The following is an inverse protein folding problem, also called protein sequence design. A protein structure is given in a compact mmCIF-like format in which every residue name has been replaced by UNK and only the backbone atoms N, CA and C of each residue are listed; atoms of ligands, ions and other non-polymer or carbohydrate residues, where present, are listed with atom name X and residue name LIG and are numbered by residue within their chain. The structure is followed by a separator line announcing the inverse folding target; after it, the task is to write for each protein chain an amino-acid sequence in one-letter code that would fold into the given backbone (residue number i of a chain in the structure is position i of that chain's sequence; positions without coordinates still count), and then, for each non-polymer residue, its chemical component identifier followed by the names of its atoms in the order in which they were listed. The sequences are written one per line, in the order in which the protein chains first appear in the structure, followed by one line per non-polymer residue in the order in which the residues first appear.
data_IF_473703548997
#
_entry.id   IF_473703548997
#
_cell.length_a   1.000
_cell.length_b   1.000
_cell.length_c   1.000
_cell.angle_alpha   90.00
_cell.angle_beta   90.00
_cell.angle_gamma   90.00
#
_symmetry.space_group_name_H-M   'P 1'
#
loop_
_entity.id
_entity.type
_entity.pdbx_description
1 polymer ?
#
# COMPACT_ATOMS: atom_id res chain seq x y z
N UNK A 1 12.76 -3.69 -12.53
CA UNK A 1 12.34 -4.47 -11.41
C UNK A 1 11.26 -5.69 -11.81
N UNK A 2 11.37 -6.72 -10.95
CA UNK A 2 10.15 -7.58 -11.13
C UNK A 2 9.04 -6.80 -10.15
N UNK A 3 7.85 -8.09 -10.14
CA UNK A 3 6.83 -8.00 -9.65
C UNK A 3 7.08 -7.67 -7.76
N UNK A 4 7.95 -8.66 -7.33
CA UNK A 4 8.41 -9.09 -5.98
C UNK A 4 9.52 -7.98 -5.74
N UNK A 5 10.34 -7.63 -6.50
CA UNK A 5 11.60 -6.33 -6.14
C UNK A 5 10.46 -5.38 -5.60
N UNK A 6 9.65 -5.32 -6.93
CA UNK A 6 8.44 -3.88 -6.17
C UNK A 6 7.84 -3.87 -5.26
N UNK A 7 7.11 -5.21 -4.46
CA UNK A 7 6.56 -5.33 -3.43
C UNK A 7 7.27 -4.60 -2.27
N UNK A 8 8.90 -6.01 -2.42
CA UNK A 8 9.53 -5.72 -1.60
C UNK A 8 9.98 -4.10 -1.35
N UNK A 9 10.68 -3.00 -1.73
CA UNK A 9 10.42 -2.07 -1.81
C UNK A 9 9.28 -1.09 -1.50
N UNK A 10 8.07 -1.71 -1.56
CA UNK A 10 7.15 -1.06 -1.39
C UNK A 10 6.75 -1.52 0.17
N UNK A 11 7.28 -2.39 0.14
CA UNK A 11 7.06 -2.52 2.53
C UNK A 11 7.76 -2.01 3.11
N UNK A 12 8.65 -2.48 2.52
CA UNK A 12 10.56 -2.03 3.29
C UNK A 12 10.09 -0.51 3.31
N UNK A 13 9.43 -0.03 2.19
CA UNK A 13 9.67 1.96 2.59
C UNK A 13 7.93 2.00 3.47
N UNK A 14 7.36 0.94 3.51
CA UNK A 14 6.01 1.73 4.13
C UNK A 14 6.73 1.33 5.70
N UNK A 15 7.24 0.34 6.34
CA UNK A 15 7.59 -0.22 7.42
C UNK A 15 8.35 0.73 8.13
N UNK A 16 9.41 1.66 7.31
CA UNK A 16 10.28 2.66 7.31
C UNK A 16 9.61 4.31 7.11
N UNK A 17 8.33 4.14 6.74
CA UNK A 17 7.66 5.09 6.72
C UNK A 17 8.49 6.43 5.66
N UNK A 18 8.84 5.73 4.57
CA UNK A 18 9.56 6.66 3.77
C UNK A 18 8.70 6.95 2.26
N UNK A 19 8.16 8.36 2.07
CA UNK A 19 7.56 8.35 0.90
C UNK A 19 8.68 8.71 -0.20
N UNK A 20 9.73 9.14 0.03
CA UNK A 20 10.58 9.41 -1.27
C UNK A 20 11.23 7.77 -1.63
N UNK A 21 11.17 6.55 -0.92
CA UNK A 21 11.21 5.31 -1.37
C UNK A 21 10.04 4.95 -2.08
N UNK A 22 8.89 5.17 -1.70
CA UNK A 22 7.65 4.30 -1.50
C UNK A 22 6.75 5.17 -3.27
N UNK A 23 6.81 6.58 -3.13
CA UNK A 23 6.09 7.16 -4.44
C UNK A 23 6.80 6.95 -5.67
N UNK A 24 7.71 6.57 -5.87
CA UNK A 24 8.84 6.41 -7.12
C UNK A 24 8.01 5.14 -7.88
N UNK A 25 7.40 4.30 -6.64
CA UNK A 25 7.31 2.67 -7.42
C UNK A 25 5.96 3.22 -7.90
N UNK A 26 4.96 3.99 -7.78
CA UNK A 26 3.07 4.44 -7.78
C UNK A 26 3.24 5.06 -9.28
N UNK A 27 2.24 4.53 -10.21
CA UNK A 27 1.86 5.12 -11.33
C UNK A 27 1.53 6.86 -10.99
N UNK A 28 1.50 7.61 -11.90
CA UNK A 28 0.95 9.15 -12.23
C UNK A 28 -0.60 9.02 -11.61
N UNK A 29 -1.50 7.54 -12.42
CA UNK A 29 -2.73 7.90 -12.62
C UNK A 29 -2.99 6.62 -11.43
N UNK A 30 -2.48 6.45 -10.45
CA UNK A 30 -2.62 5.72 -9.56
C UNK A 30 -4.03 5.63 -9.14
N UNK A 31 -5.10 4.67 -8.75
CA UNK A 31 -6.01 4.75 -8.07
C UNK A 31 -6.08 3.76 -6.93
N UNK A 32 -6.78 4.21 -6.13
CA UNK A 32 -6.90 3.49 -4.89
C UNK A 32 -8.69 3.20 -4.57
N UNK A 33 -8.82 2.01 -4.52
CA UNK A 33 -10.26 1.66 -3.84
C UNK A 33 -10.51 0.73 -2.80
N UNK A 34 -11.56 1.55 -2.15
CA UNK A 34 -12.19 0.92 -0.72
C UNK A 34 -12.95 -0.86 -1.64
N UNK A 35 -12.21 -2.00 -1.42
CA UNK A 35 -12.80 -2.88 -2.15
C UNK A 35 -14.63 -3.51 -2.21
N UNK A 36 -14.67 -2.83 -0.63
CA UNK A 36 -15.97 -3.17 -0.30
C UNK A 36 -17.15 -2.94 -1.27
N UNK A 37 -17.28 -1.46 -1.45
CA UNK A 37 -17.94 -1.01 -2.32
C UNK A 37 -17.53 -0.37 -3.87
N UNK A 38 -16.15 -0.63 -3.81
CA UNK A 38 -15.28 0.31 -4.76
C UNK A 38 -15.87 1.83 -4.82
N UNK A 39 -15.80 2.28 -3.95
CA UNK A 39 -16.06 3.92 -4.09
C UNK A 39 -14.00 4.02 -4.31
N UNK A 40 -14.21 5.16 -5.12
CA UNK A 40 -12.82 5.65 -5.59
C UNK A 40 -11.95 6.69 -4.48
N UNK A 41 -11.25 5.88 -3.53
CA UNK A 41 -10.87 6.86 -2.75
C UNK A 41 -9.61 7.87 -2.69
N UNK A 42 -8.94 7.47 -3.78
CA UNK A 42 -7.82 8.27 -4.33
C UNK A 42 -7.52 8.18 -5.87
N UNK A 43 -7.17 9.38 -6.34
CA UNK A 43 -7.27 9.75 -7.89
C UNK A 43 -6.10 9.98 -8.19
N UNK A 44 -5.13 9.46 -8.46
CA UNK A 44 -3.70 10.01 -8.93
C UNK A 44 -2.62 10.53 -8.00
N UNK A 45 -1.30 10.90 -8.25
CA UNK A 45 0.06 10.28 -7.43
C UNK A 45 0.02 11.33 -6.21
N UNK A 46 -0.63 12.34 -6.62
CA UNK A 46 -0.18 13.60 -5.41
C UNK A 46 -1.70 13.15 -4.47
N UNK A 47 -2.50 12.64 -4.68
CA UNK A 47 -3.38 12.40 -3.60
C UNK A 47 -3.14 10.80 -2.92
N UNK A 48 -2.26 10.45 -3.71
CA UNK A 48 -1.56 8.85 -2.96
C UNK A 48 -0.46 9.51 -2.14
N UNK A 49 0.22 10.32 -2.68
CA UNK A 49 1.44 10.52 -1.71
C UNK A 49 1.41 11.35 -0.41
N UNK A 50 -0.41 12.40 -0.52
CA UNK A 50 -1.09 13.21 0.38
C UNK A 50 -1.20 12.03 1.41
N UNK A 51 -1.93 11.28 1.06
CA UNK A 51 -2.48 9.94 2.03
C UNK A 51 -1.35 9.06 2.78
N UNK A 52 -0.50 9.11 2.09
CA UNK A 52 0.88 8.39 2.92
C UNK A 52 1.56 9.46 3.92
N UNK A 53 1.79 10.41 3.42
CA UNK A 53 2.63 11.32 4.17
C UNK A 53 1.38 11.65 5.71
N UNK A 54 0.47 11.90 5.79
CA UNK A 54 -0.51 12.44 6.77
C UNK A 54 -0.56 10.45 7.61
N UNK A 55 -0.75 9.34 6.90
CA UNK A 55 -0.56 8.06 7.53
C UNK A 55 0.88 7.99 8.36
N UNK A 56 1.50 8.53 7.81
CA UNK A 56 3.05 8.50 8.28
C UNK A 56 3.09 9.39 9.40
N UNK A 57 2.75 10.42 9.46
CA UNK A 57 2.92 11.48 10.36
C UNK A 57 2.11 11.52 11.72
N UNK A 58 0.80 10.57 11.20
CA UNK A 58 -0.14 9.93 12.64
C UNK A 58 0.48 9.07 13.19
N UNK A 59 1.49 8.03 12.46
CA UNK A 59 1.24 6.58 12.80
C UNK A 59 2.72 6.04 12.69
N UNK A 60 3.82 7.18 14.34
CA UNK A 60 5.18 6.34 14.17
C UNK A 60 5.54 5.55 14.54
N UNK A 61 4.82 4.67 15.14
CA UNK A 61 5.02 2.68 15.56
C UNK A 61 3.94 2.09 14.27
N UNK A 62 3.72 2.70 13.11
CA UNK A 62 3.10 1.74 11.86
C UNK A 62 3.85 0.81 11.24
N UNK A 63 2.86 -0.31 11.60
CA UNK A 63 3.61 -1.41 10.97
C UNK A 63 2.66 -2.37 10.24
N UNK A 64 3.40 -2.99 9.31
CA UNK A 64 2.70 -4.35 8.74
C UNK A 64 3.81 -5.05 8.33
N UNK A 65 2.42 -6.32 8.81
CA UNK A 65 3.43 -7.64 9.16
C UNK A 65 2.62 -8.61 7.75
N UNK A 66 3.33 -9.10 7.02
CA UNK A 66 2.54 -9.53 5.86
C UNK A 66 3.02 -11.59 6.33
N UNK A 67 1.83 -11.79 6.42
CA UNK A 67 1.17 -13.00 6.59
C UNK A 67 1.75 -14.47 5.12
N UNK A 68 0.52 -13.27 4.25
CA UNK A 68 0.49 -14.57 2.87
C UNK A 68 0.77 -13.43 1.90
N UNK A 69 1.49 -13.93 0.51
CA UNK A 69 1.61 -12.81 -0.48
C UNK A 69 0.99 -14.46 -1.63
N UNK A 70 0.27 -13.24 -2.48
CA UNK A 70 0.01 -14.56 -3.59
C UNK A 70 0.29 -13.81 -5.15
N UNK A 71 1.23 -13.92 -5.49
CA UNK A 71 1.30 -13.07 -7.08
C UNK A 71 0.74 -13.95 -8.23
N UNK A 72 -0.06 -13.06 -8.74
CA UNK A 72 -1.31 -13.66 -10.34
C UNK A 72 -0.91 -13.10 -11.19
N UNK A 73 0.06 -12.93 -12.35
CA UNK A 73 0.21 -12.64 -13.26
C UNK A 73 0.66 -10.83 -12.83
N UNK A 74 -0.11 -9.81 -13.13
CA UNK A 74 0.39 -8.24 -13.00
C UNK A 74 -0.23 -8.23 -11.71
N UNK A 75 -0.72 -8.89 -10.74
CA UNK A 75 -1.42 -8.78 -9.34
C UNK A 75 -0.66 -9.15 -8.15
N UNK A 76 -0.45 -9.02 -7.20
CA UNK A 76 -0.10 -9.27 -5.80
C UNK A 76 -1.22 -8.96 -4.58
N UNK A 77 -1.75 -10.17 -4.07
CA UNK A 77 -2.57 -9.78 -3.19
C UNK A 77 -1.97 -10.39 -1.68
N UNK A 78 -1.91 -8.91 -0.78
CA UNK A 78 -1.00 -9.59 0.84
C UNK A 78 -2.35 -9.12 1.29
N UNK A 79 -1.90 -10.41 2.23
CA UNK A 79 -2.89 -10.96 3.75
C UNK A 79 -1.59 -10.33 4.94
N UNK A 80 -2.25 -9.17 5.29
CA UNK A 80 -1.37 -8.61 6.71
C UNK A 80 -2.24 -8.42 7.73
N UNK A 81 -1.03 -7.92 9.01
CA UNK A 81 -1.62 -7.40 10.09
C UNK A 81 -1.44 -6.22 10.05
N UNK A 82 -1.65 -4.93 10.20
CA UNK A 82 -1.38 -3.51 10.50
C UNK A 82 -1.58 -2.96 12.36
N UNK A 83 -0.17 -2.40 12.47
CA UNK A 83 -0.17 -1.81 14.21
C UNK A 83 -0.18 -0.17 13.79
N UNK A 84 -0.28 0.00 14.91
CA UNK A 84 0.39 1.44 15.31
C UNK A 84 -0.58 2.50 14.32
N UNK A 85 -1.62 1.98 13.29
CA UNK A 85 -2.10 3.07 12.53
C UNK A 85 -2.75 3.99 13.53
N UNK A 86 -2.39 5.17 13.45
CA UNK A 86 -3.06 6.89 14.20
C UNK A 86 -2.87 6.36 15.59
N UNK A 87 -1.96 5.80 16.04
CA UNK A 87 -1.30 5.32 17.59
C UNK A 87 -2.36 4.32 18.23
N UNK A 88 -2.52 3.52 17.27
CA UNK A 88 -3.52 2.13 17.43
C UNK A 88 -2.64 1.52 17.59
N UNK A 89 -2.36 0.83 18.77
CA UNK A 89 -1.28 -0.37 18.79
C UNK A 89 -2.14 -2.27 18.85
N UNK A 90 -3.51 -1.95 18.36
CA UNK A 90 -3.91 -3.08 17.81
C UNK A 90 -3.78 -3.87 16.67
N UNK A 91 -3.27 -4.70 16.30
CA UNK A 91 -2.92 -5.18 15.09
C UNK A 91 -4.36 -5.81 14.74
N UNK A 92 -4.58 -5.23 13.15
CA UNK A 92 -5.86 -5.36 12.41
C UNK A 92 -5.32 -6.06 11.30
N UNK A 93 -5.89 -7.21 11.06
CA UNK A 93 -6.20 -7.62 9.52
C UNK A 93 -6.59 -7.20 8.47
N UNK A 94 -5.67 -7.01 7.19
CA UNK A 94 -6.16 -6.78 6.43
C UNK A 94 -5.93 -6.84 5.20
N UNK A 95 -6.82 -7.21 4.02
CA UNK A 95 -5.99 -7.62 2.64
C UNK A 95 -5.98 -6.45 1.61
N UNK A 96 -4.31 -6.55 0.70
CA UNK A 96 -4.40 -5.00 -0.25
C UNK A 96 -3.79 -6.01 -1.43
N UNK A 97 -4.41 -5.49 -2.02
CA UNK A 97 -4.31 -5.85 -4.06
C UNK A 97 -3.57 -4.71 -4.84
N UNK A 98 -2.63 -5.11 -5.11
CA UNK A 98 -1.72 -4.38 -5.81
C UNK A 98 -1.70 -4.70 -7.20
N UNK A 99 -1.89 -4.09 -8.17
CA UNK A 99 -1.94 -4.07 -9.87
C UNK A 99 -1.15 -3.33 -9.92
N UNK A 100 -0.04 -3.87 -10.86
CA UNK A 100 1.46 -3.43 -11.43
C UNK A 100 1.33 -3.27 -13.00
N UNK A 101 1.31 -2.23 -13.25
CA UNK A 101 1.49 -1.97 -14.71
C UNK A 101 2.52 -1.26 -15.57
N UNK A 102 3.17 -1.44 -16.46
CA UNK A 102 4.71 -1.05 -16.67
C UNK A 102 5.54 -0.71 -15.49
N UNK A 103 5.69 -1.67 -14.76
CA UNK A 103 6.94 -1.83 -13.74
C UNK A 103 6.04 -0.39 -12.66
N UNK A 104 4.81 -0.30 -12.59
CA UNK A 104 4.55 0.87 -11.75
C UNK A 104 3.00 0.33 -11.02
N UNK A 105 2.93 0.66 -9.59
CA UNK A 105 1.79 0.04 -9.10
C UNK A 105 0.38 1.29 -9.68
N UNK A 106 -0.17 0.80 -10.33
CA UNK A 106 -1.52 1.36 -11.13
C UNK A 106 -2.83 1.31 -10.34
N UNK A 107 -3.11 0.33 -9.72
CA UNK A 107 -3.91 0.58 -8.73
C UNK A 107 -3.79 -0.35 -7.12
N UNK A 108 -4.46 0.46 -6.34
CA UNK A 108 -4.53 -0.24 -4.77
C UNK A 108 -5.61 -0.29 -4.54
N UNK A 109 -6.69 -1.73 -4.40
CA UNK A 109 -7.59 -2.03 -3.56
C UNK A 109 -7.52 -2.57 -1.93
N UNK A 110 -8.17 -2.31 -0.97
CA UNK A 110 -7.94 -1.97 0.35
C UNK A 110 -9.03 -2.93 0.81
N UNK A 111 -8.90 -4.10 1.80
CA UNK A 111 -10.33 -4.28 2.06
C UNK A 111 -9.82 -4.38 3.73
N UNK A 112 -10.67 -4.37 4.50
CA UNK A 112 -10.39 -3.90 5.96
C UNK A 112 -11.63 -5.00 6.79
#
# INVERSE_FOLDING_TARGET
MTIEEIMDIQMSAFNNRSIQQMMPLYSDDIKVYNFQDLTLAINGKKECEEMFINLFKQSPNLNAEIIKSIFFDNKVILHEYVSGRNGDETKKEQVVIFEITNQKISRMDIMR
#
